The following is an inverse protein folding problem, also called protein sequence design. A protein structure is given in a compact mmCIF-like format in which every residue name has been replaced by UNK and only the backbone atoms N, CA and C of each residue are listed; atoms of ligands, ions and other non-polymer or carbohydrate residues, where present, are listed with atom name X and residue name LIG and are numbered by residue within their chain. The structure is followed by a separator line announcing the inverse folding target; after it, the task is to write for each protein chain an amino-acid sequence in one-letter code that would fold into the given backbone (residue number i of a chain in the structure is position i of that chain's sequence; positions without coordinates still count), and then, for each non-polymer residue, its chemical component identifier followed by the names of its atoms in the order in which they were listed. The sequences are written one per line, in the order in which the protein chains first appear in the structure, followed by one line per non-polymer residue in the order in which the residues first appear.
data_IF_451209858291
#
_entry.id   IF_451209858291
#
_cell.length_a   1.000
_cell.length_b   1.000
_cell.length_c   1.000
_cell.angle_alpha   90.00
_cell.angle_beta   90.00
_cell.angle_gamma   90.00
#
_symmetry.space_group_name_H-M   'P 1'
#
loop_
_entity.id
_entity.type
_entity.pdbx_description
1 polymer ?
#
# COMPACT_ATOMS: atom_id res chain seq x y z
N UNK A 1 15.86 -19.19 0.28
CA UNK A 1 14.95 -18.51 1.07
C UNK A 1 13.39 -19.05 0.51
N UNK A 2 12.48 -19.07 1.17
CA UNK A 2 10.83 -19.82 0.49
C UNK A 2 9.67 -18.72 0.49
N UNK A 3 9.10 -18.23 -0.10
CA UNK A 3 8.03 -17.63 0.45
C UNK A 3 7.14 -18.01 1.06
N UNK A 4 6.43 -16.94 2.31
CA UNK A 4 5.44 -17.57 3.00
C UNK A 4 4.08 -17.44 2.36
N UNK A 5 3.18 -18.61 2.44
CA UNK A 5 2.26 -18.86 1.92
C UNK A 5 1.02 -17.68 2.11
N UNK A 6 1.42 -16.55 2.93
CA UNK A 6 0.00 -15.63 3.63
C UNK A 6 0.79 -14.33 3.05
N UNK A 7 2.02 -13.86 3.66
CA UNK A 7 2.39 -12.85 3.41
C UNK A 7 3.19 -12.43 2.23
N UNK A 8 4.12 -13.45 1.46
CA UNK A 8 4.70 -13.29 0.55
C UNK A 8 6.47 -13.36 0.97
N UNK A 9 6.43 -12.99 2.26
CA UNK A 9 7.41 -12.57 2.67
C UNK A 9 8.27 -13.97 2.40
N UNK A 10 9.91 -13.65 1.52
CA UNK A 10 10.95 -14.75 1.47
C UNK A 10 11.64 -14.54 2.92
N UNK A 11 11.02 -16.41 3.12
CA UNK A 11 11.46 -16.49 4.68
C UNK A 11 12.77 -17.95 4.55
N UNK A 12 13.37 -18.39 5.44
CA UNK A 12 14.13 -19.62 5.61
C UNK A 12 13.35 -20.44 6.00
N UNK A 13 13.30 -21.77 5.31
CA UNK A 13 12.54 -22.91 4.98
C UNK A 13 12.39 -23.22 6.86
N UNK A 14 13.29 -23.51 7.50
CA UNK A 14 13.51 -24.04 8.56
C UNK A 14 12.05 -23.24 9.86
N UNK A 15 12.04 -21.50 9.20
CA UNK A 15 11.54 -20.39 10.29
C UNK A 15 9.86 -20.56 9.33
N UNK A 16 9.53 -21.41 8.58
CA UNK A 16 7.89 -21.83 8.29
C UNK A 16 7.47 -23.29 9.10
N UNK A 17 6.39 -22.66 9.59
CA UNK A 17 5.49 -24.25 9.92
C UNK A 17 4.55 -24.21 8.94
N UNK A 18 4.29 -25.15 8.18
CA UNK A 18 3.21 -25.51 7.52
C UNK A 18 3.07 -24.09 6.32
N UNK A 19 4.19 -23.88 6.22
CA UNK A 19 4.47 -22.97 4.73
C UNK A 19 4.11 -21.28 4.91
N UNK A 20 4.01 -21.50 6.83
CA UNK A 20 4.03 -20.06 7.35
C UNK A 20 4.32 -19.08 8.21
N UNK A 21 5.02 -18.50 7.72
CA UNK A 21 5.96 -17.76 8.66
C UNK A 21 5.11 -17.82 10.34
N UNK A 22 5.73 -17.36 11.12
CA UNK A 22 5.77 -16.75 12.79
C UNK A 22 4.73 -15.77 12.49
N UNK A 23 4.65 -14.97 11.92
CA UNK A 23 3.77 -13.58 12.50
C UNK A 23 2.31 -14.49 11.74
N UNK A 24 2.24 -14.63 10.48
CA UNK A 24 1.06 -15.22 9.74
C UNK A 24 0.78 -16.55 10.31
N UNK A 25 1.10 -17.43 10.81
CA UNK A 25 0.81 -18.91 11.60
C UNK A 25 0.11 -18.97 12.32
N UNK A 26 -0.89 -17.68 13.60
CA UNK A 26 -1.59 -17.76 14.20
C UNK A 26 -3.28 -17.18 13.22
N UNK A 27 -2.93 -16.37 12.27
CA UNK A 27 -3.84 -15.72 11.59
C UNK A 27 -4.32 -17.02 10.13
N UNK A 28 -3.18 -17.78 9.38
CA UNK A 28 -3.69 -18.67 8.41
C UNK A 28 -5.12 -19.72 8.84
N UNK A 29 -5.34 -19.82 9.61
CA UNK A 29 -6.77 -21.16 9.77
C UNK A 29 -8.20 -20.12 9.00
N UNK A 30 -8.12 -18.57 9.76
CA UNK A 30 -8.89 -17.69 9.76
C UNK A 30 -9.32 -17.34 7.73
N UNK A 31 -7.61 -17.64 7.11
CA UNK A 31 -7.34 -16.71 5.98
C UNK A 31 -7.29 -17.33 5.26
N UNK A 32 -7.04 -18.91 5.35
CA UNK A 32 -6.23 -19.51 3.94
C UNK A 32 -7.30 -19.74 2.92
N UNK A 33 -8.66 -19.96 3.23
CA UNK A 33 -9.25 -19.75 2.02
C UNK A 33 -9.28 -18.65 1.09
N UNK A 34 -9.49 -17.00 1.81
CA UNK A 34 -9.65 -16.20 1.18
C UNK A 34 -8.21 -15.98 0.00
N UNK A 35 -6.97 -16.42 0.71
CA UNK A 35 -5.97 -16.54 -0.01
C UNK A 35 -5.99 -17.97 -1.01
N UNK A 36 -6.65 -18.46 -0.96
CA UNK A 36 -6.79 -19.33 -2.24
C UNK A 36 -7.75 -19.41 -3.22
N UNK A 37 -8.51 -18.65 -3.11
CA UNK A 37 -9.53 -17.89 -4.28
C UNK A 37 -8.80 -16.94 -5.06
N UNK A 38 -9.38 -17.44 -6.04
CA UNK A 38 -8.89 -16.23 -7.53
C UNK A 38 -9.62 -15.07 -7.06
N UNK A 39 -9.02 -14.00 -7.79
CA UNK A 39 -9.11 -12.66 -6.91
C UNK A 39 -10.92 -12.66 -8.03
N UNK A 40 -11.70 -11.84 -7.84
CA UNK A 40 -13.06 -11.56 -8.43
C UNK A 40 -12.70 -11.25 -9.61
N UNK A 41 -12.13 -10.09 -9.66
CA UNK A 41 -11.67 -9.29 -10.96
C UNK A 41 -11.20 -9.83 -12.06
N UNK A 42 -10.42 -11.19 -11.85
CA UNK A 42 -9.86 -11.98 -12.74
C UNK A 42 -11.09 -13.23 -13.37
N UNK A 43 -11.57 -13.87 -12.46
CA UNK A 43 -12.84 -14.96 -12.77
C UNK A 43 -13.69 -13.90 -13.92
N UNK A 44 -13.95 -12.09 -13.66
CA UNK A 44 -14.54 -11.32 -14.72
C UNK A 44 -13.54 -11.31 -16.08
N UNK A 45 -12.29 -11.61 -15.91
CA UNK A 45 -11.79 -11.44 -16.91
C UNK A 45 -11.38 -12.49 -17.81
N UNK A 46 -11.60 -13.62 -17.35
CA UNK A 46 -11.08 -14.90 -17.97
C UNK A 46 -12.45 -15.30 -18.62
N UNK A 47 -13.91 -14.40 -18.09
CA UNK A 47 -14.92 -14.55 -19.04
C UNK A 47 -15.15 -13.61 -20.38
N UNK A 48 -14.42 -13.03 -20.55
CA UNK A 48 -14.39 -11.35 -21.36
C UNK A 48 -13.95 -12.08 -22.61
N UNK A 49 -14.80 -13.23 -23.61
CA UNK A 49 -14.98 -12.85 -25.14
C UNK A 49 -14.08 -11.40 -25.61
N UNK A 50 -14.00 -10.19 -25.43
CA UNK A 50 -14.28 -9.42 -26.17
C UNK A 50 -12.02 -9.09 -26.33
N UNK A 51 -11.54 -9.94 -26.05
CA UNK A 51 -10.06 -9.63 -25.88
C UNK A 51 -9.66 -10.75 -27.04
N UNK A 52 -10.40 -11.51 -27.40
CA UNK A 52 -9.71 -12.40 -28.88
C UNK A 52 -8.90 -11.99 -29.78
N UNK A 53 -9.55 -10.96 -30.11
CA UNK A 53 -9.23 -10.17 -31.51
C UNK A 53 -7.75 -9.68 -31.31
N UNK A 54 -7.92 -8.78 -29.79
CA UNK A 54 -6.55 -8.13 -29.88
C UNK A 54 -5.72 -8.99 -28.93
N UNK A 55 -5.92 -10.35 -28.62
CA UNK A 55 -4.45 -10.90 -28.09
C UNK A 55 -4.09 -12.00 -29.33
N UNK A 56 -5.24 -12.27 -30.30
CA UNK A 56 -4.60 -12.85 -31.67
C UNK A 56 -3.86 -11.92 -32.00
N UNK A 57 -3.81 -10.45 -32.18
CA UNK A 57 -2.72 -9.44 -32.59
C UNK A 57 -2.22 -9.32 -32.43
N UNK A 58 -1.87 -9.13 -30.62
CA UNK A 58 -0.67 -9.16 -29.62
C UNK A 58 0.65 -10.27 -30.20
N UNK A 59 -0.14 -11.35 -29.90
CA UNK A 59 0.74 -12.46 -30.32
C UNK A 59 1.29 -12.70 -31.81
N UNK A 60 0.36 -12.29 -32.74
CA UNK A 60 0.48 -11.93 -34.42
C UNK A 60 2.20 -11.00 -34.86
N UNK A 61 2.24 -10.11 -33.90
CA UNK A 61 2.94 -9.22 -34.10
C UNK A 61 4.18 -9.03 -33.02
N UNK A 62 4.43 -9.75 -32.13
CA UNK A 62 5.02 -10.44 -31.14
C UNK A 62 5.18 -8.77 -30.11
N UNK A 63 3.97 -8.55 -29.63
CA UNK A 63 4.26 -7.36 -28.84
C UNK A 63 4.55 -7.04 -27.22
N UNK A 64 5.70 -6.83 -26.93
CA UNK A 64 5.85 -7.08 -25.57
C UNK A 64 5.29 -6.02 -24.61
N UNK A 65 5.11 -6.91 -22.72
CA UNK A 65 4.52 -5.98 -22.04
C UNK A 65 5.63 -4.27 -21.53
N UNK A 66 6.00 -3.52 -22.71
CA UNK A 66 7.41 -3.06 -22.53
C UNK A 66 6.37 -1.81 -22.96
N UNK A 67 6.82 -0.38 -22.55
CA UNK A 67 6.15 0.80 -22.99
C UNK A 67 5.83 1.01 -24.39
N UNK A 68 6.16 0.67 -25.14
CA UNK A 68 5.95 0.40 -26.82
C UNK A 68 4.91 0.15 -26.89
N UNK A 69 4.94 -1.48 -26.17
CA UNK A 69 3.94 -2.27 -26.84
C UNK A 69 2.41 -1.84 -25.91
N UNK A 70 2.37 -1.58 -24.75
CA UNK A 70 1.44 -1.15 -23.59
C UNK A 70 0.88 0.43 -24.67
N UNK A 71 1.52 0.81 -25.33
CA UNK A 71 0.96 2.25 -25.76
C UNK A 71 0.38 1.74 -27.19
N UNK A 72 0.82 0.69 -27.88
CA UNK A 72 0.35 0.19 -28.73
C UNK A 72 -0.92 -0.54 -28.77
N UNK A 73 -1.28 -1.28 -27.43
CA UNK A 73 -2.11 -1.81 -27.48
C UNK A 73 -3.57 -0.93 -26.62
N UNK A 74 -3.21 0.36 -25.94
CA UNK A 74 -3.81 1.46 -25.42
C UNK A 74 -4.26 1.96 -26.82
N UNK A 75 -3.78 2.42 -27.97
CA UNK A 75 -4.12 2.90 -28.81
C UNK A 75 -4.91 2.30 -29.77
N UNK A 76 -4.96 1.29 -29.78
CA UNK A 76 -5.62 0.24 -30.92
C UNK A 76 -6.89 0.08 -29.85
N UNK A 77 -6.88 -0.22 -28.62
CA UNK A 77 -8.59 -0.32 -27.96
C UNK A 77 -9.13 1.57 -28.10
N UNK A 78 -8.49 2.11 -27.83
CA UNK A 78 -8.92 3.35 -27.52
C UNK A 78 -9.41 3.74 -29.23
N UNK A 79 -8.70 3.38 -30.10
CA UNK A 79 -9.28 3.89 -31.40
C UNK A 79 -8.96 5.15 -32.39
N UNK A 80 -8.80 5.86 -31.36
CA UNK A 80 -8.64 7.91 -31.82
C UNK A 80 -7.56 8.18 -31.12
N UNK A 81 -6.67 7.36 -30.43
CA UNK A 81 -5.46 7.95 -29.49
C UNK A 81 -3.93 7.84 -30.77
N UNK A 82 -2.80 8.20 -31.08
CA UNK A 82 -1.60 7.93 -31.44
C UNK A 82 -0.70 7.33 -30.88
N UNK A 83 0.17 6.04 -31.39
CA UNK A 83 0.69 5.69 -29.89
C UNK A 83 1.76 6.94 -29.86
N UNK A 84 2.40 7.42 -30.37
CA UNK A 84 3.41 8.60 -29.79
C UNK A 84 2.49 8.89 -28.72
N UNK A 85 1.30 9.76 -28.86
CA UNK A 85 0.69 10.68 -27.79
C UNK A 85 0.82 10.06 -26.71
N UNK A 86 1.06 8.58 -26.12
CA UNK A 86 1.13 7.73 -24.84
C UNK A 86 2.41 7.30 -24.35
N UNK A 87 3.13 7.20 -25.43
CA UNK A 87 4.38 7.67 -24.89
C UNK A 87 5.26 8.79 -24.51
N UNK A 88 6.04 9.10 -22.80
CA UNK A 88 7.01 9.85 -22.65
C UNK A 88 8.00 10.29 -23.38
N UNK A 89 8.28 11.26 -23.24
CA UNK A 89 9.90 11.43 -24.15
C UNK A 89 11.02 10.78 -23.88
N UNK A 90 11.18 10.36 -22.49
CA UNK A 90 12.45 10.01 -21.13
C UNK A 90 12.10 7.99 -21.59
N UNK A 91 13.30 7.63 -22.01
CA UNK A 91 13.77 6.24 -21.81
C UNK A 91 14.28 5.91 -20.00
N UNK A 92 13.83 4.84 -20.03
CA UNK A 92 14.51 4.31 -18.77
C UNK A 92 15.93 4.14 -18.41
N UNK A 93 16.80 4.44 -19.28
CA UNK A 93 18.40 5.22 -19.10
C UNK A 93 18.41 5.92 -18.41
N UNK A 94 17.76 7.21 -19.05
CA UNK A 94 18.08 9.13 -18.65
C UNK A 94 17.17 8.60 -17.65
N UNK A 95 15.90 7.94 -17.24
CA UNK A 95 15.28 8.81 -15.72
C UNK A 95 16.28 7.47 -14.99
N UNK A 96 17.11 6.78 -15.09
CA UNK A 96 18.18 6.20 -14.29
C UNK A 96 18.93 6.97 -13.80
N UNK A 97 19.65 7.34 -14.91
CA UNK A 97 20.58 8.33 -14.27
C UNK A 97 20.56 9.78 -13.84
N UNK A 98 19.65 10.59 -14.17
CA UNK A 98 18.78 11.61 -13.58
C UNK A 98 18.64 11.23 -12.22
N UNK A 99 17.86 9.89 -11.80
CA UNK A 99 18.15 9.37 -10.50
C UNK A 99 19.51 9.35 -9.43
N UNK A 100 20.02 8.95 -10.33
CA UNK A 100 21.28 8.55 -9.82
C UNK A 100 21.99 9.74 -9.28
N UNK A 101 22.21 10.68 -9.67
CA UNK A 101 22.48 12.59 -9.51
C UNK A 101 21.35 13.14 -8.69
N UNK A 102 20.11 12.96 -8.66
CA UNK A 102 19.14 12.99 -7.22
C UNK A 102 19.33 12.73 -6.19
N UNK A 103 19.59 10.93 -5.80
CA UNK A 103 19.78 10.01 -5.50
C UNK A 103 21.25 11.00 -4.40
N UNK A 104 22.33 11.05 -5.21
CA UNK A 104 23.64 11.80 -4.34
C UNK A 104 23.47 13.09 -3.99
N UNK A 105 21.96 14.09 -4.27
CA UNK A 105 21.81 15.19 -3.64
C UNK A 105 20.78 15.39 -2.38
N UNK A 106 19.72 14.50 -2.75
CA UNK A 106 18.54 14.57 -2.21
C UNK A 106 18.05 13.56 -1.08
N UNK A 107 18.23 12.89 -1.63
CA UNK A 107 17.77 11.44 -1.00
C UNK A 107 17.57 9.95 -1.19
N UNK A 108 18.91 9.77 -0.50
CA UNK A 108 19.25 8.19 0.04
C UNK A 108 18.54 7.47 0.56
N UNK A 109 17.58 8.12 1.56
CA UNK A 109 16.87 7.24 2.63
C UNK A 109 15.62 7.19 2.96
N UNK A 110 14.67 7.37 1.07
CA UNK A 110 13.43 8.39 1.02
C UNK A 110 12.95 6.18 0.51
N UNK A 111 11.49 6.22 1.15
CA UNK A 111 11.02 4.65 0.84
C UNK A 111 10.69 4.27 -0.93
N UNK A 112 10.47 5.56 -1.37
CA UNK A 112 10.26 5.61 -3.20
C UNK A 112 11.09 5.22 -4.07
N UNK A 113 12.05 4.18 -3.62
CA UNK A 113 13.16 3.59 -4.53
C UNK A 113 13.20 2.43 -3.62
N UNK A 114 12.56 1.45 -2.80
CA UNK A 114 12.47 0.14 -2.33
C UNK A 114 11.23 -0.40 -2.23
N UNK A 115 11.12 -1.60 -2.71
CA UNK A 115 10.06 -2.43 -2.34
C UNK A 115 9.15 -2.60 -1.58
N UNK A 116 7.90 -2.28 -1.43
CA UNK A 116 7.23 -2.78 -0.28
C UNK A 116 6.76 -1.58 0.69
N UNK A 117 5.68 -1.44 1.98
CA UNK A 117 4.95 -0.06 2.10
C UNK A 117 5.97 0.20 3.58
N UNK A 118 6.70 -0.08 3.85
CA UNK A 118 7.61 0.57 4.57
C UNK A 118 9.24 -0.29 5.40
N UNK A 119 9.92 -0.65 4.84
CA UNK A 119 11.06 -1.17 4.96
C UNK A 119 12.65 -0.64 5.25
N UNK A 120 13.05 -1.28 7.03
CA UNK A 120 14.57 -0.62 7.14
C UNK A 120 14.59 1.01 7.18
N UNK A 121 13.65 1.90 7.33
CA UNK A 121 14.95 2.73 8.35
C UNK A 121 14.92 2.40 9.82
N UNK A 122 16.33 1.97 9.83
CA UNK A 122 17.49 2.34 11.18
C UNK A 122 16.64 3.66 11.25
N UNK A 123 16.52 3.62 12.42
CA UNK A 123 16.61 5.29 12.85
C UNK A 123 17.87 6.12 12.98
N UNK A 124 18.34 6.58 11.69
CA UNK A 124 19.59 7.55 11.28
C UNK A 124 18.07 8.44 11.03
N UNK A 125 18.43 9.50 12.20
CA UNK A 125 17.73 10.72 12.51
C UNK A 125 17.41 11.51 10.83
N UNK A 126 16.31 11.10 10.75
CA UNK A 126 15.70 11.73 9.37
C UNK A 126 16.22 13.07 9.54
N UNK A 127 16.70 13.58 8.59
CA UNK A 127 17.41 15.31 8.68
C UNK A 127 16.67 16.28 8.66
N UNK A 128 15.81 16.60 10.07
CA UNK A 128 15.39 17.48 10.16
C UNK A 128 15.78 18.66 9.16
N UNK A 129 16.69 18.71 8.93
CA UNK A 129 16.67 20.03 7.76
C UNK A 129 15.86 19.93 6.51
N UNK A 130 14.90 21.12 6.56
CA UNK A 130 13.62 21.44 5.44
C UNK A 130 14.77 21.20 3.81
N UNK A 131 14.93 20.33 3.19
CA UNK A 131 14.94 20.37 1.88
C UNK A 131 14.34 20.97 1.15
N UNK A 132 14.45 22.31 0.34
CA UNK A 132 13.41 22.60 -0.54
C UNK A 132 14.69 22.32 -2.19
N UNK A 133 14.28 22.14 -2.91
CA UNK A 133 14.51 21.49 -4.44
C UNK A 133 13.63 21.97 -5.30
N UNK A 134 13.85 22.23 -6.72
CA UNK A 134 12.90 22.76 -7.82
C UNK A 134 13.83 21.70 -8.46
N UNK A 135 12.45 20.40 -9.54
CA UNK A 135 12.85 20.17 -10.47
C UNK A 135 12.46 20.31 -11.75
N UNK A 136 12.61 20.97 -12.76
CA UNK A 136 12.21 21.71 -13.77
C UNK A 136 11.71 22.75 -13.32
N UNK A 137 10.14 22.68 -13.37
CA UNK A 137 8.97 24.11 -12.81
C UNK A 137 8.83 23.62 -11.65
N UNK A 138 8.55 22.21 -11.11
CA UNK A 138 7.82 22.25 -10.15
C UNK A 138 8.84 21.89 -8.46
N UNK A 139 7.96 22.39 -7.55
CA UNK A 139 8.99 22.71 -6.17
C UNK A 139 8.51 21.20 -5.72
N UNK A 140 9.55 21.05 -5.04
CA UNK A 140 10.07 19.87 -4.14
C UNK A 140 10.80 20.13 -2.83
N UNK A 141 10.04 19.32 -1.85
CA UNK A 141 10.13 20.06 -0.71
C UNK A 141 10.29 18.88 0.23
N UNK A 142 11.08 18.27 0.99
CA UNK A 142 11.15 17.38 1.94
C UNK A 142 11.66 18.02 3.26
N UNK A 143 10.66 17.48 3.71
CA UNK A 143 9.94 18.23 5.65
C UNK A 143 9.93 16.78 6.29
N UNK A 144 10.16 16.58 7.35
CA UNK A 144 10.30 15.72 8.10
C UNK A 144 10.07 14.06 7.94
N UNK A 145 10.48 13.53 6.83
CA UNK A 145 10.49 12.39 5.91
C UNK A 145 9.25 12.12 5.28
N UNK A 146 8.77 13.27 5.08
CA UNK A 146 7.74 13.50 3.75
C UNK A 146 7.80 14.25 2.79
N UNK A 147 8.25 13.71 1.47
CA UNK A 147 8.45 14.12 0.14
C UNK A 147 6.78 14.73 -0.08
N UNK A 148 7.00 16.20 -0.53
CA UNK A 148 5.92 17.17 -0.87
C UNK A 148 6.27 17.56 -2.88
N UNK A 149 5.38 17.31 -3.71
CA UNK A 149 5.55 17.83 -4.98
C UNK A 149 4.05 18.55 -5.33
N UNK A 150 4.25 20.07 -5.63
CA UNK A 150 3.28 20.72 -5.48
C UNK A 150 2.04 20.83 -4.45
N UNK A 151 2.77 21.02 -3.41
CA UNK A 151 1.58 20.26 -2.37
C UNK A 151 1.28 19.07 -2.07
N UNK A 152 1.39 18.24 -2.78
CA UNK A 152 1.04 16.80 -2.40
C UNK A 152 1.62 16.05 -1.51
N UNK A 153 1.69 15.47 -0.23
CA UNK A 153 2.17 14.83 0.09
C UNK A 153 2.63 13.24 -0.84
N UNK A 154 3.34 12.57 -0.86
CA UNK A 154 4.30 11.50 -1.60
C UNK A 154 4.85 10.51 -0.38
N UNK A 155 4.05 9.71 0.13
CA UNK A 155 4.93 8.64 1.25
C UNK A 155 5.36 7.60 0.71
N UNK A 156 4.76 7.18 -0.56
CA UNK A 156 5.42 5.67 -1.35
C UNK A 156 4.94 5.46 -2.66
N UNK A 157 5.45 4.43 -3.34
CA UNK A 157 5.52 4.24 -4.55
C UNK A 157 6.24 4.11 -5.55
N UNK A 158 6.29 3.58 -6.63
CA UNK A 158 7.49 3.84 -7.76
C UNK A 158 8.42 4.95 -8.06
N UNK A 159 9.11 5.11 -7.31
CA UNK A 159 10.24 6.44 -7.55
C UNK A 159 10.31 6.71 -9.20
N UNK A 160 10.79 5.91 -10.10
CA UNK A 160 11.17 6.19 -11.05
C UNK A 160 9.90 6.62 -11.93
N UNK A 161 8.63 6.14 -11.31
CA UNK A 161 7.37 6.58 -12.29
C UNK A 161 7.26 7.60 -11.86
N UNK A 162 7.28 8.09 -10.55
CA UNK A 162 6.98 9.71 -10.33
C UNK A 162 8.23 10.88 -10.81
N UNK A 163 9.70 10.52 -11.25
CA UNK A 163 10.22 10.88 -11.85
C UNK A 163 10.05 11.30 -13.73
N UNK A 164 9.76 10.16 -13.60
CA UNK A 164 8.34 9.96 -15.18
C UNK A 164 7.73 11.20 -15.00
N UNK A 165 6.57 11.56 -13.93
CA UNK A 165 5.71 12.55 -13.98
C UNK A 165 6.44 14.01 -13.77
N UNK A 166 7.83 13.85 -13.16
CA UNK A 166 8.43 15.31 -12.72
C UNK A 166 8.59 15.60 -13.91
N UNK A 167 9.95 14.97 -15.22
CA UNK A 167 9.94 15.28 -16.10
C UNK A 167 9.26 15.59 -17.38
N UNK A 168 8.12 14.89 -16.40
CA UNK A 168 7.19 14.99 -18.37
C UNK A 168 6.31 16.65 -18.25
N UNK A 169 6.80 17.39 -19.06
CA UNK A 169 5.96 18.89 -19.41
C UNK A 169 4.58 19.11 -19.52
N UNK A 170 4.08 18.83 -18.43
CA UNK A 170 2.32 18.79 -18.17
C UNK A 170 2.57 19.41 -16.14
N UNK A 171 1.19 19.85 -16.19
CA UNK A 171 1.10 20.71 -14.65
C UNK A 171 1.11 19.49 -14.00
N UNK A 172 1.31 19.63 -12.80
CA UNK A 172 0.02 18.87 -11.59
C UNK A 172 1.09 17.44 -11.58
N UNK A 173 2.24 17.37 -12.11
CA UNK A 173 3.12 15.89 -11.53
C UNK A 173 2.77 14.63 -10.28
N UNK A 174 2.69 16.31 -9.32
CA UNK A 174 2.42 15.40 -7.86
C UNK A 174 1.11 15.34 -7.74
N UNK A 175 -0.10 15.30 -7.98
CA UNK A 175 -1.22 15.23 -8.23
C UNK A 175 -1.57 14.16 -9.76
N UNK A 176 -1.13 14.46 -10.41
CA UNK A 176 -1.09 13.04 -11.05
C UNK A 176 -0.68 11.48 -10.62
N UNK A 177 0.58 11.80 -10.39
CA UNK A 177 1.13 10.57 -9.68
C UNK A 177 0.15 9.98 -8.82
N UNK A 178 0.12 11.15 -7.82
CA UNK A 178 -1.12 10.70 -6.35
C UNK A 178 -2.62 9.94 -6.95
N UNK A 179 -3.20 10.58 -7.87
CA UNK A 179 -4.64 9.91 -8.84
C UNK A 179 -4.00 8.47 -9.15
N UNK A 180 -2.61 8.31 -10.28
CA UNK A 180 -2.31 6.82 -10.69
C UNK A 180 -2.00 5.83 -8.99
N UNK A 181 -1.94 6.43 -8.18
CA UNK A 181 -1.76 5.34 -6.52
C UNK A 181 -2.88 5.29 -6.46
N UNK A 182 -3.39 6.48 -6.24
CA UNK A 182 -5.39 5.73 -5.61
C UNK A 182 -6.21 4.37 -5.91
N UNK A 183 -5.93 5.34 -7.82
CA UNK A 183 -6.46 4.19 -8.76
C UNK A 183 -5.95 2.81 -8.09
N UNK A 184 -5.06 2.49 -8.19
CA UNK A 184 -3.98 1.01 -8.49
C UNK A 184 -3.85 0.59 -6.90
N UNK A 185 -4.12 1.25 -6.13
CA UNK A 185 -3.88 1.04 -4.70
C UNK A 185 -5.41 0.76 -3.84
N UNK A 186 -6.01 1.02 -4.81
CA UNK A 186 -7.58 1.53 -4.10
C UNK A 186 -7.46 3.00 -2.52
N UNK A 187 -6.93 3.61 -3.07
CA UNK A 187 -6.34 4.77 -1.87
C UNK A 187 -7.48 5.50 -1.48
N UNK A 188 -8.02 5.48 -0.30
CA UNK A 188 -9.21 7.10 -0.75
C UNK A 188 -8.72 8.25 -1.00
N UNK A 189 -9.61 9.12 -1.66
CA UNK A 189 -9.08 10.27 -1.93
C UNK A 189 -8.61 11.39 -0.58
N UNK A 190 -9.47 10.81 0.78
CA UNK A 190 -9.09 11.69 1.61
C UNK A 190 -7.77 11.21 2.63
N UNK A 191 -7.14 10.35 1.68
CA UNK A 191 -5.80 10.02 2.62
C UNK A 191 -4.24 10.70 1.89
N UNK A 192 -4.30 11.57 0.44
CA UNK A 192 -3.57 11.65 -0.25
C UNK A 192 -3.81 13.50 -0.89
N UNK A 193 -5.00 13.82 -0.45
CA UNK A 193 -6.01 15.23 -0.85
C UNK A 193 -5.36 16.33 0.34
N UNK A 194 -4.75 16.05 1.66
CA UNK A 194 -4.35 17.13 2.33
C UNK A 194 -3.27 18.07 1.68
N UNK A 195 -3.73 19.16 0.97
CA UNK A 195 -3.22 20.70 0.75
C UNK A 195 -2.93 20.66 2.35
N UNK A 196 -2.56 20.34 3.03
CA UNK A 196 -1.94 21.32 4.81
C UNK A 196 -1.05 22.61 3.43
N UNK A 197 -2.16 23.53 3.97
CA UNK A 197 -1.21 25.00 3.43
C UNK A 197 0.33 24.95 3.92
N UNK A 198 1.07 25.73 2.78
CA UNK A 198 2.52 25.82 3.33
C UNK A 198 2.28 26.82 4.41
N UNK A 199 2.99 26.75 5.09
CA UNK A 199 2.84 27.95 6.43
C UNK A 199 3.04 29.40 5.94
N UNK A 200 1.87 29.94 5.64
CA UNK A 200 2.02 31.56 5.36
C UNK A 200 2.33 32.45 6.15
N UNK A 201 3.46 33.10 5.63
CA UNK A 201 3.77 34.29 6.87
C UNK A 201 3.14 34.93 6.80
N UNK A 202 2.54 35.71 8.01
CA UNK A 202 1.39 36.90 7.71
C UNK A 202 1.67 37.75 6.75
N UNK A 203 0.29 37.83 6.35
CA UNK A 203 -0.42 38.62 5.54
C UNK A 203 -2.03 38.45 5.70
N UNK A 204 -2.21 39.45 6.22
CA UNK A 204 -3.86 39.37 6.67
C UNK A 204 -5.01 39.48 5.28
N UNK A 205 -5.16 39.03 4.37
CA UNK A 205 -6.17 39.01 3.99
C UNK A 205 -7.36 38.14 4.33
N UNK A 206 -8.88 38.51 4.13
CA UNK A 206 -10.00 37.26 4.33
C UNK A 206 -10.58 36.37 3.46
N UNK A 207 -10.18 35.32 3.74
CA UNK A 207 -11.38 34.16 3.53
C UNK A 207 -12.86 34.89 2.67
N UNK A 208 -12.45 34.99 1.68
CA UNK A 208 -13.99 34.78 0.67
C UNK A 208 -14.41 33.98 -0.13
N UNK A 209 -15.34 33.37 0.05
CA UNK A 209 -15.82 32.00 -0.68
C UNK A 209 -15.82 31.77 -2.21
N UNK A 210 -15.68 30.59 -2.84
CA UNK A 210 -16.28 30.26 -4.14
C UNK A 210 -16.08 30.48 -4.98
N UNK A 211 -14.93 29.58 -5.59
CA UNK A 211 -14.92 29.53 -7.31
C UNK A 211 -15.24 27.90 -8.02
N UNK A 212 -16.02 27.38 -7.84
CA UNK A 212 -16.16 26.09 -8.79
C UNK A 212 -15.71 26.34 -10.21
N UNK A 213 -14.18 25.10 -10.72
CA UNK A 213 -13.65 25.20 -11.64
C UNK A 213 -14.55 24.30 -12.21
N UNK A 214 -15.04 24.33 -13.80
CA UNK A 214 -15.33 23.43 -14.80
C UNK A 214 -14.39 22.25 -14.77
N UNK A 215 -14.26 21.21 -15.33
CA UNK A 215 -13.28 20.13 -14.93
C UNK A 215 -12.59 19.36 -13.56
N UNK A 216 -13.59 20.13 -12.61
CA UNK A 216 -13.48 19.36 -11.21
C UNK A 216 -13.86 17.93 -11.41
N UNK A 217 -13.25 16.79 -11.78
CA UNK A 217 -13.69 15.31 -11.37
C UNK A 217 -14.09 15.21 -10.31
N UNK A 218 -15.79 15.25 -9.59
CA UNK A 218 -16.24 14.83 -8.72
C UNK A 218 -15.69 13.15 -8.24
N UNK A 219 -14.96 12.38 -7.76
CA UNK A 219 -15.27 10.83 -7.33
C UNK A 219 -16.86 9.91 -8.07
N UNK A 220 -17.08 10.24 -8.92
CA UNK A 220 -17.72 9.21 -9.21
C UNK A 220 -16.88 7.44 -9.13
N UNK A 221 -17.50 6.98 -8.47
CA UNK A 221 -18.69 6.45 -7.61
C UNK A 221 -19.65 7.12 -8.90
N UNK A 222 -19.82 5.73 -10.04
CA UNK A 222 -20.83 5.14 -10.64
C UNK A 222 -21.17 4.12 -9.02
N UNK A 223 -22.62 4.91 -9.50
CA UNK A 223 -24.02 4.36 -8.64
C UNK A 223 -24.18 2.70 -8.97
N UNK A 224 -23.20 1.86 -9.10
CA UNK A 224 -23.26 0.54 -8.33
C UNK A 224 -23.17 0.18 -7.37
N UNK A 225 -23.57 -0.08 -6.59
CA UNK A 225 -23.87 -1.40 -5.13
C UNK A 225 -23.04 -2.35 -5.72
N UNK A 226 -21.48 -2.16 -5.89
CA UNK A 226 -20.64 -3.49 -6.50
C UNK A 226 -19.15 -3.40 -5.97
N UNK A 227 -19.07 -4.38 -4.95
CA UNK A 227 -17.53 -4.02 -4.57
C UNK A 227 -16.82 -4.39 -5.58
N UNK A 228 -16.10 -3.15 -6.17
CA UNK A 228 -15.28 -3.49 -7.45
C UNK A 228 -13.93 -3.44 -6.13
N UNK A 229 -13.45 -5.34 -6.75
CA UNK A 229 -12.11 -5.83 -5.71
C UNK A 229 -11.47 -5.00 -6.15
N UNK A 230 -10.48 -5.17 -4.92
CA UNK A 230 -9.66 -4.13 -4.85
C UNK A 230 -8.34 -4.61 -6.35
N UNK A 231 -7.87 -3.67 -6.23
CA UNK A 231 -6.64 -4.08 -7.46
C UNK A 231 -5.35 -4.91 -7.20
N UNK A 232 -5.37 -5.74 -8.28
CA UNK A 232 -4.43 -6.68 -8.20
C UNK A 232 -2.43 -6.12 -8.56
N UNK A 233 -2.43 -5.02 -8.25
CA UNK A 233 -1.10 -4.55 -8.73
C UNK A 233 -0.35 -4.50 -7.82
N UNK A 234 0.61 -5.08 -7.48
CA UNK A 234 1.98 -4.77 -7.03
C UNK A 234 3.03 -3.63 -7.34
N UNK A 235 3.82 -2.98 -6.40
CA UNK A 235 4.81 -2.05 -7.09
C UNK A 235 6.13 -2.27 -6.84
N UNK A 236 7.20 -2.49 -7.86
CA UNK A 236 8.73 -2.13 -7.02
C UNK A 236 8.80 -0.97 -7.76
N UNK A 237 10.46 -0.23 -7.29
CA UNK A 237 10.88 1.09 -7.39
C UNK A 237 10.81 1.49 -8.61
N UNK A 238 10.47 0.66 -10.14
CA UNK A 238 10.55 0.92 -11.39
C UNK A 238 9.15 1.33 -11.93
N UNK A 239 8.27 0.91 -11.29
CA UNK A 239 6.91 0.70 -11.71
C UNK A 239 5.54 -0.21 -10.86
N UNK A 240 4.65 -0.22 -11.84
CA UNK A 240 3.75 -1.23 -11.16
C UNK A 240 3.98 -2.33 -11.64
N UNK A 241 3.01 -3.37 -11.29
CA UNK A 241 3.19 -4.88 -12.07
C UNK A 241 1.48 -5.52 -11.82
N UNK A 242 0.77 -6.09 -12.95
CA UNK A 242 -0.14 -6.92 -12.46
C UNK A 242 0.15 -8.26 -11.95
N UNK A 243 -0.32 -9.09 -11.25
CA UNK A 243 -0.01 -10.23 -11.08
C UNK A 243 -1.53 -10.99 -11.46
N UNK A 244 -1.35 -12.22 -12.09
CA UNK A 244 -2.39 -12.97 -12.62
C UNK A 244 -2.50 -14.75 -11.79
N UNK A 245 -2.89 -15.07 -11.68
CA UNK A 245 -2.93 -16.80 -10.76
C UNK A 245 -3.51 -17.75 -12.39
N UNK A 246 -2.75 -18.52 -12.24
CA UNK A 246 -2.64 -19.97 -13.60
C UNK A 246 -3.92 -20.76 -12.77
N UNK A 247 -4.44 -22.15 -13.49
CA UNK A 247 -5.12 -22.91 -12.87
C UNK A 247 -4.57 -23.66 -11.76
N UNK A 248 -3.06 -24.06 -11.77
CA UNK A 248 -2.01 -24.42 -10.65
C UNK A 248 -1.49 -23.35 -10.07
N UNK A 249 -2.24 -22.05 -10.04
CA UNK A 249 -1.73 -21.37 -8.75
C UNK A 249 -0.41 -20.23 -9.16
N UNK A 250 0.30 -20.84 -10.19
CA UNK A 250 1.14 -19.99 -10.49
C UNK A 250 1.13 -18.69 -10.54
N UNK A 251 1.94 -18.05 -10.22
CA UNK A 251 1.65 -16.32 -10.14
C UNK A 251 2.43 -15.75 -11.39
N UNK A 252 2.00 -15.47 -12.19
CA UNK A 252 2.34 -14.45 -13.55
C UNK A 252 2.12 -13.28 -13.43
N UNK A 253 3.02 -13.06 -13.05
CA UNK A 253 4.11 -10.94 -12.91
C UNK A 253 4.17 -10.41 -14.44
N UNK A 254 3.54 -9.58 -14.54
CA UNK A 254 3.81 -8.58 -15.53
C UNK A 254 3.86 -7.31 -15.53
N UNK A 255 5.00 -6.95 -15.88
CA UNK A 255 4.79 -5.46 -15.94
C UNK A 255 3.58 -4.16 -16.28
N UNK A 256 3.00 -3.51 -15.81
CA UNK A 256 2.40 -2.60 -16.51
C UNK A 256 3.39 -1.37 -17.21
N UNK A 257 2.22 0.07 -17.60
CA UNK A 257 3.64 0.97 -18.52
C UNK A 257 4.09 1.73 -17.48
N UNK A 258 5.06 2.02 -18.05
CA UNK A 258 6.15 2.90 -17.20
C UNK A 258 5.81 3.99 -17.49
N UNK A 259 5.38 4.53 -18.61
CA UNK A 259 5.45 5.71 -19.17
C UNK A 259 4.10 6.75 -18.55
N UNK A 260 4.54 7.86 -17.77
CA UNK A 260 3.26 8.53 -17.53
C UNK A 260 2.16 8.91 -18.24
N UNK A 261 2.18 8.39 -19.57
CA UNK A 261 0.80 8.99 -20.29
C UNK A 261 0.15 8.07 -20.25
N UNK A 262 0.75 6.82 -20.55
CA UNK A 262 0.19 5.47 -20.79
C UNK A 262 -0.40 4.75 -19.41
N UNK A 263 0.47 5.04 -18.37
CA UNK A 263 -0.28 4.04 -16.92
C UNK A 263 -1.26 5.07 -16.91
N UNK A 264 -1.95 6.60 -16.76
CA UNK A 264 -2.49 7.35 -17.01
C UNK A 264 -3.86 6.66 -17.49
N UNK A 265 -3.53 6.33 -19.13
CA UNK A 265 -4.36 5.78 -19.89
C UNK A 265 -5.07 4.86 -19.17
N UNK A 266 -4.44 3.61 -19.01
CA UNK A 266 -4.58 2.64 -18.20
C UNK A 266 -5.34 2.32 -17.15
N UNK A 267 -5.02 3.37 -16.01
CA UNK A 267 -5.66 3.28 -15.10
C UNK A 267 -6.93 3.67 -14.76
N UNK A 268 -7.47 5.17 -15.99
CA UNK A 268 -8.62 5.43 -16.63
C UNK A 268 -9.69 4.46 -16.82
N UNK A 269 -9.10 3.64 -17.81
CA UNK A 269 -9.52 2.74 -18.44
C UNK A 269 -9.95 1.39 -17.40
N UNK A 270 -9.40 1.26 -17.16
CA UNK A 270 -9.22 -0.22 -15.86
C UNK A 270 -10.58 0.18 -14.93
N UNK A 271 -10.83 1.34 -14.48
CA UNK A 271 -11.47 1.87 -13.42
C UNK A 271 -13.22 2.18 -14.42
N UNK A 272 -12.93 2.13 -15.61
CA UNK A 272 -14.41 2.55 -16.39
C UNK A 272 -14.53 3.37 -16.58
N UNK A 273 -13.64 4.89 -16.62
CA UNK A 273 -13.91 5.87 -17.02
C UNK A 273 -14.11 6.13 -18.02
N UNK A 274 -13.55 5.44 -19.00
CA UNK A 274 -13.68 5.31 -20.65
C UNK A 274 -14.77 4.54 -20.86
N UNK A 275 -15.92 3.80 -20.16
CA UNK A 275 -16.52 2.65 -20.25
C UNK A 275 -16.42 1.56 -20.24
N UNK A 276 -17.45 0.74 -19.63
CA UNK A 276 -17.66 -0.50 -18.95
C UNK A 276 -17.21 -1.60 -19.96
N UNK A 277 -17.39 -1.45 -21.20
CA UNK A 277 -17.00 -2.48 -22.08
C UNK A 277 -15.63 -2.23 -22.50
N UNK A 278 -14.85 -0.92 -22.40
CA UNK A 278 -13.87 -0.97 -22.91
C UNK A 278 -12.46 -1.53 -21.34
N UNK A 279 -13.14 -0.85 -19.90
CA UNK A 279 -12.66 -1.52 -19.30
C UNK A 279 -12.45 -3.29 -18.93
N UNK A 280 -13.91 -4.18 -19.51
CA UNK A 280 -13.91 -5.51 -18.96
C UNK A 280 -13.25 -5.82 -20.35
N UNK A 281 -12.68 -5.49 -21.56
CA UNK A 281 -11.53 -5.56 -22.66
C UNK A 281 -10.22 -5.30 -22.27
N UNK A 282 -9.73 -4.04 -21.55
CA UNK A 282 -8.59 -4.24 -21.33
C UNK A 282 -8.01 -5.04 -20.25
N UNK A 283 -8.95 -5.68 -18.88
CA UNK A 283 -8.79 -6.54 -18.33
C UNK A 283 -8.76 -7.84 -18.62
N UNK A 284 -9.70 -8.17 -19.63
CA UNK A 284 -9.10 -9.53 -20.47
C UNK A 284 -7.57 -9.87 -21.40
N UNK A 285 -7.56 -8.47 -22.05
CA UNK A 285 -6.54 -8.01 -22.35
C UNK A 285 -4.96 -8.75 -21.49
N UNK A 286 -5.22 -7.89 -20.49
CA UNK A 286 -4.27 -7.77 -19.19
C UNK A 286 -3.73 -9.00 -18.62
N UNK A 287 -4.91 -10.11 -18.55
CA UNK A 287 -4.97 -10.86 -18.08
C UNK A 287 -4.62 -12.02 -18.62
N UNK A 288 -5.05 -12.16 -19.95
CA UNK A 288 -4.48 -13.30 -20.64
C UNK A 288 -2.91 -12.98 -21.00
N UNK A 289 -2.33 -12.08 -21.31
CA UNK A 289 -0.91 -11.09 -21.84
C UNK A 289 -0.09 -11.43 -20.59
N UNK A 290 -0.84 -11.52 -19.45
CA UNK A 290 0.15 -11.94 -18.32
C UNK A 290 0.23 -13.68 -17.90
N UNK A 291 -0.80 -14.00 -18.77
CA UNK A 291 -0.74 -15.75 -18.68
C UNK A 291 0.58 -16.13 -19.47
N UNK A 292 0.42 -15.34 -20.99
CA UNK A 292 1.63 -15.91 -21.82
C UNK A 292 2.58 -15.36 -21.78
N UNK A 293 3.03 -14.52 -20.97
CA UNK A 293 4.34 -13.13 -21.52
C UNK A 293 4.63 -13.41 -19.72
N UNK A 294 3.86 -13.18 -18.54
CA UNK A 294 4.07 -12.77 -16.95
C UNK A 294 5.56 -13.83 -16.79
N UNK A 295 5.98 -13.55 -15.81
CA UNK A 295 7.53 -13.76 -15.37
C UNK A 295 6.60 -14.60 -14.21
N UNK A 296 7.12 -16.08 -13.73
CA UNK A 296 6.84 -16.83 -12.67
C UNK A 296 7.24 -16.35 -11.58
N UNK A 297 6.69 -15.95 -10.77
CA UNK A 297 7.38 -15.49 -9.58
C UNK A 297 6.22 -15.70 -8.42
N UNK A 298 7.12 -16.61 -7.59
CA UNK A 298 6.07 -17.59 -6.26
C UNK A 298 5.80 -16.40 -5.37
N UNK A 299 6.51 -15.28 -4.73
CA UNK A 299 6.64 -14.10 -4.06
C UNK A 299 5.73 -13.18 -4.51
N UNK A 300 5.32 -12.90 -5.46
CA UNK A 300 4.00 -11.91 -5.91
C UNK A 300 3.09 -11.56 -4.69
N UNK A 301 2.70 -10.59 -5.27
CA UNK A 301 1.06 -10.35 -4.24
C UNK A 301 0.66 -10.47 -5.12
N UNK A 302 -0.88 -11.05 -4.87
CA UNK A 302 -1.74 -11.52 -6.35
C UNK A 302 -3.71 -11.05 -5.20
N UNK A 303 -3.74 -10.83 -4.19
CA UNK A 303 -4.41 -10.44 -3.37
C UNK A 303 -4.44 -9.58 -2.07
N UNK A 304 -5.58 -8.71 -1.68
CA UNK A 304 -5.62 -7.89 -0.56
C UNK A 304 -5.37 -8.45 0.79
N UNK A 305 -5.86 -9.80 1.29
CA UNK A 305 -5.38 -10.75 2.40
C UNK A 305 -3.88 -10.66 2.01
N UNK A 306 -3.20 -11.33 1.39
CA UNK A 306 -1.90 -11.51 1.37
C UNK A 306 -0.88 -9.77 1.34
N UNK A 307 -1.55 -9.19 0.66
CA UNK A 307 -1.01 -7.06 0.78
C UNK A 307 -1.16 -6.81 2.02
N UNK A 308 -1.98 -7.37 3.07
CA UNK A 308 -2.62 -6.69 4.38
C UNK A 308 -1.14 -7.33 5.29
N UNK A 309 -1.49 -8.92 5.04
CA UNK A 309 0.01 -9.64 5.70
C UNK A 309 1.27 -9.31 5.24
N UNK A 310 1.54 -8.63 4.52
CA UNK A 310 2.52 -8.47 3.85
C UNK A 310 2.80 -6.55 4.25
N UNK A 311 1.76 -6.17 5.18
CA UNK A 311 1.64 -4.77 5.97
C UNK A 311 2.29 -5.09 7.42
N UNK A 312 1.04 -6.05 7.97
CA UNK A 312 1.71 -6.17 9.28
C UNK A 312 2.95 -6.77 9.38
N UNK A 313 3.36 -8.27 8.79
CA UNK A 313 5.07 -8.76 8.78
C UNK A 313 5.79 -7.44 8.77
N UNK A 314 5.11 -6.20 8.08
CA UNK A 314 6.64 -5.22 7.36
C UNK A 314 6.59 -4.22 9.07
N UNK A 315 5.35 -4.14 9.33
CA UNK A 315 5.08 -3.05 10.88
C UNK A 315 5.93 -4.36 12.53
N UNK A 316 6.01 -5.65 11.76
CA UNK A 316 6.26 -6.54 13.16
C UNK A 316 7.81 -6.58 12.94
N UNK A 317 8.61 -6.24 11.91
CA UNK A 317 9.52 -6.82 11.50
C UNK A 317 10.76 -5.76 11.84
N UNK A 318 9.57 -4.15 11.59
CA UNK A 318 10.35 -2.78 11.75
C UNK A 318 10.23 -2.21 13.33
N UNK A 319 9.37 -2.71 13.76
CA UNK A 319 9.54 -2.55 15.11
C UNK A 319 9.52 -3.21 16.03
N UNK A 320 10.77 -2.84 17.27
CA UNK A 320 11.54 -3.82 18.21
C UNK A 320 10.58 -3.62 19.44
N UNK A 321 9.38 -3.30 19.36
CA UNK A 321 8.67 -3.74 20.53
C UNK A 321 7.46 -4.50 20.46
N UNK A 322 7.30 -4.49 18.92
CA UNK A 322 6.21 -5.86 18.81
C UNK A 322 6.73 -6.89 18.44
N UNK A 323 6.87 -8.13 19.04
CA UNK A 323 7.61 -9.64 19.14
C UNK A 323 6.50 -10.42 18.52
N UNK A 324 6.96 -11.91 18.20
CA UNK A 324 5.52 -12.63 18.06
C UNK A 324 6.41 -13.92 19.10
N UNK A 325 5.30 -13.79 19.94
CA UNK A 325 5.20 -14.97 21.13
C UNK A 325 3.86 -15.83 20.81
N UNK A 326 4.77 -16.89 20.49
CA UNK A 326 4.43 -18.25 20.00
C UNK A 326 3.15 -18.40 18.85
N UNK A 327 1.95 -18.48 19.21
CA UNK A 327 0.61 -18.04 18.78
C UNK A 327 0.21 -16.54 18.59
N UNK A 328 0.93 -15.58 19.21
CA UNK A 328 0.53 -13.97 19.79
C UNK A 328 1.60 -13.07 19.34
N UNK A 329 0.57 -12.09 18.87
CA UNK A 329 1.36 -10.67 19.02
C UNK A 329 1.57 -9.78 20.31
N UNK A 330 2.65 -10.08 20.80
CA UNK A 330 2.89 -9.16 21.82
C UNK A 330 3.86 -7.38 21.99
N UNK A 331 3.01 -6.50 21.89
CA UNK A 331 2.75 -5.02 21.92
C UNK A 331 3.35 -4.94 23.26
N UNK A 332 4.57 -4.01 23.81
CA UNK A 332 4.91 -2.74 24.72
C UNK A 332 4.54 -1.51 24.31
N UNK A 333 3.73 -0.94 24.98
CA UNK A 333 2.84 0.57 24.95
C UNK A 333 3.73 1.45 25.41
N UNK A 334 3.33 2.48 24.94
CA UNK A 334 3.79 3.43 25.67
C UNK A 334 3.95 3.55 27.15
N UNK A 335 2.60 3.54 27.74
CA UNK A 335 2.27 3.49 28.98
C UNK A 335 3.09 2.42 29.47
N UNK A 336 4.05 1.35 29.04
CA UNK A 336 4.71 0.28 29.36
C UNK A 336 3.84 -0.67 29.87
N UNK A 337 2.42 -0.85 29.11
CA UNK A 337 1.81 -2.04 29.57
C UNK A 337 2.25 -2.55 28.41
N UNK A 338 2.41 -4.27 28.87
CA UNK A 338 2.11 -5.21 27.39
C UNK A 338 0.76 -5.66 27.55
N UNK A 339 0.62 -5.73 25.57
CA UNK A 339 -0.54 -6.37 24.81
C UNK A 339 -0.41 -7.56 24.44
N UNK A 340 -1.26 -8.43 24.38
CA UNK A 340 -1.06 -9.44 23.52
C UNK A 340 -2.87 -9.20 22.35
N UNK A 341 -2.24 -9.32 21.11
CA UNK A 341 -3.38 -9.53 20.29
C UNK A 341 -3.16 -11.16 19.97
N UNK A 342 -4.13 -12.28 19.69
CA UNK A 342 -4.44 -13.17 19.20
C UNK A 342 -5.42 -13.82 18.20
N UNK A 343 -5.24 -14.56 17.77
CA UNK A 343 -6.21 -15.18 16.84
C UNK A 343 -7.56 -15.71 17.55
N UNK A 344 -8.83 -16.00 17.07
CA UNK A 344 -10.52 -15.92 17.74
C UNK A 344 -11.09 -14.85 17.45
N UNK A 345 -11.77 -14.92 17.89
CA UNK A 345 -13.59 -14.36 18.01
C UNK A 345 -13.23 -13.04 19.74
N UNK A 346 -13.19 -11.77 19.57
CA UNK A 346 -12.73 -11.18 20.50
C UNK A 346 -14.38 -10.18 20.41
N UNK A 347 -14.39 -9.04 21.26
CA UNK A 347 -15.42 -8.34 21.41
C UNK A 347 -16.38 -8.14 20.54
N UNK A 348 -17.63 -7.95 20.62
CA UNK A 348 -18.11 -7.54 19.82
C UNK A 348 -17.72 -7.91 18.09
N UNK A 349 -17.59 -9.73 18.49
CA UNK A 349 -17.31 -10.14 17.46
C UNK A 349 -16.10 -9.84 16.20
N UNK A 350 -14.97 -9.39 16.84
CA UNK A 350 -13.83 -8.67 16.16
C UNK A 350 -12.86 -9.99 15.71
N UNK A 351 -12.43 -9.91 14.78
CA UNK A 351 -11.63 -10.88 14.37
C UNK A 351 -10.27 -11.13 15.16
N UNK A 352 -10.05 -10.72 15.89
CA UNK A 352 -8.88 -11.11 16.85
C UNK A 352 -9.32 -10.42 18.39
N UNK A 353 -8.63 -11.40 19.51
CA UNK A 353 -8.64 -10.73 20.93
C UNK A 353 -7.50 -10.06 21.49
N UNK A 354 -7.61 -8.96 22.19
CA UNK A 354 -6.52 -8.08 22.49
C UNK A 354 -6.96 -7.89 24.19
N UNK A 355 -5.62 -8.10 24.72
CA UNK A 355 -5.75 -8.60 26.09
C UNK A 355 -4.49 -7.22 26.70
N UNK A 356 -4.75 -6.98 27.45
CA UNK A 356 -3.68 -6.71 28.58
C UNK A 356 -3.01 -7.69 29.87
N UNK A 357 -1.81 -7.42 29.43
CA UNK A 357 -1.02 -7.71 30.64
C UNK A 357 -0.44 -7.36 31.59
N UNK A 358 -0.48 -8.31 32.33
CA UNK A 358 0.49 -7.91 33.89
C UNK A 358 1.61 -9.22 34.37
N UNK A 359 2.42 -8.82 35.34
CA UNK A 359 3.43 -9.72 35.68
C UNK A 359 3.48 -9.76 37.11
N UNK A 360 3.30 -11.21 37.97
CA UNK A 360 3.63 -10.78 39.10
C UNK A 360 4.74 -10.86 39.34
N UNK A 361 5.15 -10.18 40.93
CA UNK A 361 7.25 -9.67 41.17
C UNK A 361 7.78 -11.52 40.68
N UNK A 362 7.16 -12.46 40.79
CA UNK A 362 7.57 -13.49 39.71
C UNK A 362 8.09 -13.97 38.76
N UNK A 363 7.33 -12.95 37.85
CA UNK A 363 7.76 -12.71 36.83
C UNK A 363 6.55 -13.60 35.93
N UNK A 364 5.67 -13.87 36.65
CA UNK A 364 4.44 -14.43 35.73
C UNK A 364 3.72 -13.73 35.04
N UNK A 365 3.19 -14.33 33.84
CA UNK A 365 1.97 -13.62 33.06
C UNK A 365 1.06 -14.03 33.40
N UNK A 366 -0.12 -12.34 33.25
CA UNK A 366 -1.12 -12.46 34.09
C UNK A 366 -2.12 -12.02 33.07
N UNK A 367 -3.01 -12.57 32.07
CA UNK A 367 -4.03 -12.03 31.54
C UNK A 367 -5.00 -11.90 31.61
N UNK A 368 -5.21 -10.11 31.55
CA UNK A 368 -6.67 -10.06 31.91
C UNK A 368 -7.95 -9.97 31.00
N UNK A 369 -8.87 -9.26 31.83
CA UNK A 369 -9.95 -9.44 30.65
C UNK A 369 -9.87 -9.06 29.05
N UNK A 370 -10.37 -9.34 28.27
CA UNK A 370 -10.02 -8.59 26.65
C UNK A 370 -10.83 -7.61 26.71
N UNK A 371 -10.09 -6.41 26.44
CA UNK A 371 -10.49 -5.08 25.74
C UNK A 371 -11.55 -5.19 24.61
N UNK A 372 -12.18 -4.31 24.04
CA UNK A 372 -13.38 -3.98 23.41
C UNK A 372 -11.85 -2.62 22.45
N UNK A 373 -11.15 -2.79 21.28
CA UNK A 373 -10.97 -1.84 20.34
C UNK A 373 -11.88 -1.92 18.84
N UNK A 374 -13.06 -1.83 18.93
CA UNK A 374 -13.86 -2.17 17.80
C UNK A 374 -13.49 -1.40 16.89
N UNK A 375 -13.07 -1.90 15.93
CA UNK A 375 -13.10 -1.87 14.60
C UNK A 375 -14.73 -1.43 13.71
N UNK A 376 -15.37 -0.50 13.33
CA UNK A 376 -16.46 -0.60 12.67
C UNK A 376 -16.20 -0.90 11.15
N UNK A 377 -15.09 -2.08 10.37
CA UNK A 377 -14.44 -1.87 9.15
C UNK A 377 -14.49 -3.28 9.36
N UNK A 378 -15.25 -4.11 8.93
CA UNK A 378 -15.74 -5.72 8.39
C UNK A 378 -15.11 -5.61 7.00
N UNK A 379 -14.82 -4.15 6.17
CA UNK A 379 -14.63 -4.06 4.64
C UNK A 379 -12.97 -4.29 4.78
N UNK A 380 -12.18 -4.32 6.32
CA UNK A 380 -11.31 -3.86 6.04
C UNK A 380 -10.48 -5.27 5.55
N UNK A 381 -9.25 -5.72 5.13
CA UNK A 381 -8.75 -6.85 5.58
C UNK A 381 -8.03 -7.44 6.80
N UNK A 382 -8.02 -8.44 7.30
CA UNK A 382 -8.16 -8.98 8.64
C UNK A 382 -6.71 -8.08 9.28
N UNK A 383 -5.60 -8.21 8.44
CA UNK A 383 -4.06 -7.66 8.35
C UNK A 383 -3.79 -6.29 8.52
N UNK A 384 -4.28 -5.95 7.76
CA UNK A 384 -4.91 -4.14 7.91
C UNK A 384 -5.09 -3.72 9.43
N UNK A 385 -6.50 -4.19 9.86
CA UNK A 385 -7.09 -4.31 10.93
C UNK A 385 -5.98 -4.91 12.21
N UNK A 386 -4.92 -6.12 12.27
CA UNK A 386 -4.11 -6.39 12.98
C UNK A 386 -3.00 -4.77 12.74
N UNK A 387 -2.96 -4.95 11.98
CA UNK A 387 -1.68 -3.49 11.75
C UNK A 387 -1.96 -2.30 12.43
N UNK A 388 -3.38 -1.80 12.08
CA UNK A 388 -4.20 -0.65 12.74
C UNK A 388 -3.72 -0.82 14.26
N UNK A 389 -4.46 -2.00 15.04
CA UNK A 389 -4.24 -2.13 16.07
C UNK A 389 -3.22 -2.24 16.93
N UNK A 390 -1.97 -2.95 16.55
CA UNK A 390 -0.56 -2.72 16.66
C UNK A 390 -0.22 -1.62 17.14
N UNK A 391 0.08 -1.05 15.68
CA UNK A 391 0.17 0.89 16.26
C UNK A 391 -0.12 1.17 17.02
N UNK A 392 -1.75 1.38 17.18
CA UNK A 392 -2.38 2.19 18.05
C UNK A 392 -2.00 1.18 19.54
N UNK A 393 -2.17 0.51 19.68
CA UNK A 393 -1.40 -0.34 21.03
C UNK A 393 -0.10 0.22 21.34
N UNK A 394 0.55 -0.03 20.57
CA UNK A 394 1.77 0.52 20.60
C UNK A 394 2.22 2.34 21.52
N UNK A 395 1.26 2.71 20.67
CA UNK A 395 1.01 4.48 21.24
C UNK A 395 -0.31 4.34 22.39
N UNK A 396 -0.47 3.52 22.95
CA UNK A 396 -1.71 3.18 23.95
C UNK A 396 -2.09 4.03 24.49
N UNK A 397 -1.28 5.57 25.33
CA UNK A 397 -1.20 6.51 26.31
C UNK A 397 -2.03 7.62 24.91
N UNK A 398 -1.90 8.37 23.82
CA UNK A 398 -2.29 8.79 23.24
C UNK A 398 -3.93 7.99 22.75
N UNK A 399 -3.87 6.81 22.27
CA UNK A 399 -5.18 5.87 22.07
C UNK A 399 -6.36 6.05 23.10
N UNK A 400 -5.40 5.80 24.44
CA UNK A 400 -6.68 5.71 25.39
C UNK A 400 -7.19 7.07 25.49
N UNK A 401 -6.86 8.07 25.28
CA UNK A 401 -7.63 9.58 25.45
C UNK A 401 -9.09 9.39 24.76
N UNK A 402 -9.33 8.18 23.72
CA UNK A 402 -10.09 8.59 22.69
C UNK A 402 -10.88 6.77 22.73
N UNK A 403 -10.39 6.14 23.29
CA UNK A 403 -10.84 4.59 23.39
C UNK A 403 -10.67 4.03 24.90
N UNK A 404 -11.91 4.26 25.38
CA UNK A 404 -11.84 3.97 26.92
C UNK A 404 -11.66 2.66 27.31
N UNK A 405 -11.49 1.77 26.54
CA UNK A 405 -11.28 0.49 27.05
C UNK A 405 -10.14 0.22 27.20
N UNK A 406 -9.11 0.43 26.33
CA UNK A 406 -7.61 0.69 26.25
C UNK A 406 -7.48 1.40 27.55
N UNK A 407 -7.55 2.88 27.95
CA UNK A 407 -7.56 3.32 29.03
C UNK A 407 -7.59 2.45 30.84
N UNK A 408 -9.48 1.91 30.59
CA UNK A 408 -9.49 0.81 31.43
C UNK A 408 -8.29 -0.28 31.18
N UNK A 409 -7.94 -0.73 30.61
CA UNK A 409 -6.90 -2.05 30.24
C UNK A 409 -5.16 -1.29 30.90
N UNK A 410 -4.67 0.20 31.12
CA UNK A 410 -4.09 0.73 31.41
C UNK A 410 -4.18 0.71 32.70
N UNK A 411 -5.21 1.50 33.37
CA UNK A 411 -5.56 1.53 34.47
C UNK A 411 -5.83 -0.50 35.69
N UNK A 412 -5.84 -1.08 35.06
CA UNK A 412 -6.28 -2.31 35.28
C UNK A 412 -4.75 -2.76 36.00
N UNK A 413 -3.71 -2.61 34.80
CA UNK A 413 -2.23 -3.33 35.02
C UNK A 413 -1.72 -2.23 35.92
N UNK A 414 -1.89 -1.22 36.01
CA UNK A 414 -1.08 0.43 36.48
C UNK A 414 -2.08 -0.30 38.32
N UNK A 415 -3.14 -0.40 38.17
CA UNK A 415 -3.43 -0.93 39.82
C UNK A 415 -2.91 -2.46 40.26
N UNK A 416 -2.46 -2.62 40.17
CA UNK A 416 -2.47 -4.13 40.23
C UNK A 416 -0.83 -5.27 40.07
N UNK A 417 -0.23 -4.23 39.15
CA UNK A 417 0.95 -4.40 38.99
C UNK A 417 2.12 -3.06 38.41
N UNK A 418 1.90 -1.98 38.77
CA UNK A 418 2.70 -1.07 38.91
C UNK A 418 4.26 -1.19 38.84
N UNK A 419 4.71 -2.08 39.52
CA UNK A 419 6.78 -2.17 39.47
C UNK A 419 6.79 -3.25 38.56
N UNK A 420 5.86 -3.66 37.47
CA UNK A 420 6.50 -4.46 37.22
C UNK A 420 5.74 -4.40 35.51
N UNK A 421 5.96 -3.34 35.21
CA UNK A 421 5.54 -2.15 34.12
C UNK A 421 6.81 -2.08 33.49
N UNK A 422 6.76 -2.14 31.90
CA UNK A 422 8.07 -2.46 31.04
C UNK A 422 8.12 -0.53 31.65
N UNK A 423 9.53 -0.03 31.16
CA UNK A 423 10.07 1.15 30.96
C UNK A 423 9.29 1.70 29.88
N UNK A 424 8.56 3.15 30.14
CA UNK A 424 7.70 3.85 29.25
C UNK A 424 8.89 4.06 28.21
N UNK A 425 7.81 3.90 27.18
CA UNK A 425 9.10 4.71 25.88
C UNK A 425 9.16 5.94 25.95
N UNK A 426 10.95 6.91 25.68
CA UNK A 426 10.93 8.02 25.72
C UNK A 426 10.36 8.03 24.27
N UNK A 427 9.06 8.52 23.71
CA UNK A 427 8.91 9.17 22.83
C UNK A 427 9.72 10.09 21.85
N UNK A 428 11.13 10.36 21.25
CA UNK A 428 11.82 11.25 20.55
C UNK A 428 10.40 11.81 20.35
N UNK A 429 10.63 13.38 20.26
CA UNK A 429 9.56 14.44 20.34
C UNK A 429 8.93 14.52 19.12
N UNK A 430 7.65 14.93 19.55
CA UNK A 430 6.80 15.43 18.22
C UNK A 430 7.50 16.71 17.21
#
# INVERSE_FOLDING_TARGET
MVPCNLCRTPTEENNLTGGVCSVCSPWWPSVKSMVELTPTWQKDAEECEFSDETMRWIEENNIQPDDEGWAKVLSKIMGDTETSELLDEWNDRTISIILEDIKRVILPELPLFQRGIFRNQKIWGLSTDLRFGKVMDTEVLYDNGVLRIDGHKIAYGPGNLLMRFLLENRTDPGGRFSRVMQQLLGLSAKDLSQRERIPETNSNRKWEGGFRLAGSVRPFLLGSEFNSPDPPFDWNPEGFDLVVLDNERNRHRMPLPKSSRSIEAFTAIWNGRDGSILAKHLRGISFRWALNTGIIQSDSIANPTERSFQLLRTIVDSMPHIEVDGFQLAIIGTSGVEWRISAGTGMHGAPYIVRPVGRTPLGNVVLFREVCVYDDSEQLPIGDRIATMALGLMNDEDTAKRVDTVRQGINMVTRHFSESLHKPREVPYR
#
